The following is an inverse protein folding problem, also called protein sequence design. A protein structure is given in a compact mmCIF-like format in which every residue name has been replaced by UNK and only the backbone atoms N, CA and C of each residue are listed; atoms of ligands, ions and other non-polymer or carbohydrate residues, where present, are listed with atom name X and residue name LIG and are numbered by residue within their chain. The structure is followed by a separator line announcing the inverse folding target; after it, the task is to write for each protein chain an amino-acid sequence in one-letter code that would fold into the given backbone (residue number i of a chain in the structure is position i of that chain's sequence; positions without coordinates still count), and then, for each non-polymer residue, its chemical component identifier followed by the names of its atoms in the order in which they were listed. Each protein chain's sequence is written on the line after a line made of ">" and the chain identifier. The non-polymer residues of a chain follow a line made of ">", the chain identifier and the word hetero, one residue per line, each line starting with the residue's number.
data_IF_171895304274
#
_entry.id   IF_171895304274
#
_cell.length_a   1.000
_cell.length_b   1.000
_cell.length_c   1.000
_cell.angle_alpha   90.00
_cell.angle_beta   90.00
_cell.angle_gamma   90.00
#
_symmetry.space_group_name_H-M   'P 1'
#
loop_
_entity.id
_entity.type
_entity.pdbx_description
1 polymer ?
#
# COMPACT_ATOMS: atom_id res chain seq x y z
N UNK A 1 25.02 11.47 -12.36
CA UNK A 1 23.91 11.25 -11.76
C UNK A 1 23.75 11.24 -10.22
N UNK A 2 23.34 12.02 -9.84
CA UNK A 2 23.08 12.39 -8.44
C UNK A 2 22.74 10.88 -7.44
N UNK A 3 23.51 10.09 -6.98
CA UNK A 3 23.37 8.50 -6.10
C UNK A 3 23.51 9.02 -4.68
N UNK A 4 22.43 9.94 -4.02
CA UNK A 4 22.27 10.21 -2.78
C UNK A 4 21.22 9.45 -2.23
N UNK A 5 21.06 8.60 -1.68
CA UNK A 5 20.09 8.08 -0.53
C UNK A 5 20.12 8.14 0.59
N UNK A 6 18.12 8.85 0.80
CA UNK A 6 18.46 8.95 2.09
C UNK A 6 18.33 7.86 3.10
N UNK A 7 18.59 8.37 4.51
CA UNK A 7 18.02 7.65 5.91
C UNK A 7 16.87 7.54 6.17
N UNK A 8 16.14 6.54 5.88
CA UNK A 8 14.93 6.28 6.08
C UNK A 8 13.87 6.22 7.68
N UNK A 9 13.31 7.32 7.93
CA UNK A 9 12.45 7.27 9.32
C UNK A 9 11.19 6.66 9.39
N UNK A 10 10.89 6.21 10.88
CA UNK A 10 9.58 6.21 10.73
C UNK A 10 8.90 7.40 10.85
N UNK A 11 7.38 7.40 10.53
CA UNK A 11 6.25 8.24 10.41
C UNK A 11 4.68 7.95 11.57
N UNK A 12 4.88 8.77 12.69
CA UNK A 12 3.83 8.46 13.80
C UNK A 12 3.49 9.91 13.98
N UNK A 13 2.24 10.21 14.29
CA UNK A 13 1.36 10.99 14.77
C UNK A 13 1.55 12.22 14.02
N UNK A 14 1.78 12.12 12.87
CA UNK A 14 2.74 13.72 12.23
C UNK A 14 4.01 14.13 11.58
N UNK A 15 5.01 13.42 12.54
CA UNK A 15 6.12 13.20 12.32
C UNK A 15 7.19 12.42 12.34
N UNK A 16 8.10 12.64 11.20
CA UNK A 16 9.25 12.03 10.85
C UNK A 16 10.30 11.85 12.23
N UNK A 17 10.88 10.36 12.54
CA UNK A 17 11.63 10.55 13.94
C UNK A 17 12.08 9.29 13.59
N UNK A 18 13.03 8.57 14.51
CA UNK A 18 14.34 7.45 14.86
C UNK A 18 13.08 6.41 15.43
N UNK A 19 13.33 5.54 15.83
CA UNK A 19 13.08 4.07 16.40
C UNK A 19 13.39 4.26 17.75
N UNK A 20 12.71 4.29 19.05
CA UNK A 20 13.01 4.42 20.43
C UNK A 20 14.23 3.87 20.55
N UNK A 21 14.55 2.96 20.13
CA UNK A 21 15.51 1.86 20.45
C UNK A 21 16.95 2.40 19.45
N UNK A 22 16.61 3.79 18.88
CA UNK A 22 17.40 4.10 17.41
C UNK A 22 18.43 2.48 16.62
N UNK A 23 18.02 1.36 16.57
CA UNK A 23 17.97 0.42 15.88
C UNK A 23 17.77 0.98 14.40
N UNK A 24 18.39 0.37 13.33
CA UNK A 24 18.25 0.49 12.21
C UNK A 24 18.43 -0.78 11.17
N UNK A 25 18.12 -1.22 10.47
CA UNK A 25 18.25 -2.17 9.10
C UNK A 25 19.23 -1.23 8.33
N UNK A 26 19.66 -2.10 7.32
CA UNK A 26 20.86 -1.64 6.31
C UNK A 26 19.78 -1.53 4.71
N UNK A 27 19.80 -0.82 3.85
CA UNK A 27 19.14 -1.18 2.90
C UNK A 27 20.76 -1.34 2.05
N UNK A 28 19.84 -2.13 0.72
CA UNK A 28 20.70 -2.49 0.03
C UNK A 28 20.51 -2.41 -1.81
N UNK A 29 21.61 -2.11 -2.10
CA UNK A 29 21.24 -1.78 -3.63
C UNK A 29 21.32 -3.11 -4.32
N UNK A 30 20.77 -3.66 -5.14
CA UNK A 30 20.68 -4.83 -5.73
C UNK A 30 21.51 -5.28 -6.76
N UNK A 31 21.88 -4.32 -7.33
CA UNK A 31 22.63 -4.49 -8.23
C UNK A 31 24.30 -3.76 -8.12
N UNK A 32 24.49 -3.44 -6.90
CA UNK A 32 25.76 -3.72 -6.26
C UNK A 32 25.81 -4.00 -5.26
N UNK A 33 25.29 -4.76 -4.78
CA UNK A 33 25.28 -5.09 -3.19
C UNK A 33 26.17 -4.53 -1.94
N UNK A 34 25.84 -3.12 -2.53
CA UNK A 34 26.61 -2.72 -1.04
C UNK A 34 24.79 -1.53 -0.69
N UNK A 35 25.64 -1.78 0.40
CA UNK A 35 24.77 -0.80 1.39
C UNK A 35 24.46 0.83 1.10
N UNK A 36 23.14 1.37 0.48
CA UNK A 36 22.93 2.71 0.09
C UNK A 36 22.45 3.73 1.42
N UNK A 37 21.50 3.01 2.62
CA UNK A 37 21.41 4.09 3.59
C UNK A 37 20.84 3.11 4.97
N UNK A 38 20.33 3.90 5.76
CA UNK A 38 19.40 2.51 6.96
C UNK A 38 18.06 3.53 6.83
N UNK A 39 17.53 2.12 7.43
CA UNK A 39 15.93 3.16 7.51
C UNK A 39 15.59 2.61 9.18
N UNK A 40 15.20 3.12 10.08
CA UNK A 40 14.35 3.14 11.32
C UNK A 40 14.10 1.58 11.81
N UNK A 41 14.42 0.84 12.67
CA UNK A 41 13.75 -0.32 12.86
C UNK A 41 12.59 -0.58 14.00
N UNK A 42 11.52 -0.14 14.12
CA UNK A 42 10.52 0.11 14.67
C UNK A 42 10.26 -1.27 16.14
N UNK A 43 10.45 -0.60 17.01
CA UNK A 43 10.46 -2.05 18.00
C UNK A 43 8.84 -1.59 19.01
N UNK A 44 8.59 -2.62 20.10
CA UNK A 44 7.27 -2.36 21.07
C UNK A 44 6.65 -0.97 21.17
N UNK A 45 7.44 -0.38 21.66
CA UNK A 45 7.24 0.98 22.17
C UNK A 45 7.09 2.27 20.60
N UNK A 46 7.16 2.20 19.66
CA UNK A 46 6.91 2.97 18.82
C UNK A 46 5.62 2.40 17.75
N UNK A 47 5.28 0.96 17.86
CA UNK A 47 4.07 0.02 17.41
C UNK A 47 2.75 0.53 18.55
N UNK A 48 3.29 1.02 19.87
CA UNK A 48 2.45 1.10 21.00
C UNK A 48 1.44 2.83 20.48
N UNK A 49 2.88 3.50 20.23
CA UNK A 49 2.64 5.06 20.11
C UNK A 49 1.91 5.27 18.03
N UNK A 50 2.14 4.51 17.74
CA UNK A 50 1.05 4.26 16.24
C UNK A 50 0.28 4.02 16.42
N UNK A 51 0.04 3.40 17.20
CA UNK A 51 -1.75 2.17 17.60
C UNK A 51 -2.38 3.38 17.92
N UNK A 52 -1.85 4.40 19.23
CA UNK A 52 -2.09 5.36 20.08
C UNK A 52 -3.03 6.45 18.82
N UNK A 53 -1.74 6.57 18.15
CA UNK A 53 -1.71 7.51 17.30
C UNK A 53 -3.20 7.82 16.17
N UNK A 54 -3.16 6.22 16.11
CA UNK A 54 -4.08 5.67 14.99
C UNK A 54 -5.33 5.68 15.44
N UNK A 55 -5.20 5.58 16.68
CA UNK A 55 -6.52 5.15 17.42
C UNK A 55 -7.43 6.49 17.50
N UNK A 56 -6.97 7.43 17.85
CA UNK A 56 -7.14 8.83 18.42
C UNK A 56 -7.07 9.76 17.14
N UNK A 57 -6.82 9.76 15.96
CA UNK A 57 -6.81 10.56 14.91
C UNK A 57 -8.32 9.55 14.38
N UNK A 58 -8.85 9.06 13.91
CA UNK A 58 -9.74 7.90 13.67
C UNK A 58 -11.14 8.70 13.77
N UNK A 59 -10.95 8.55 15.50
CA UNK A 59 -12.14 9.25 15.91
C UNK A 59 -12.42 11.06 15.32
N UNK A 60 -11.48 11.04 15.14
CA UNK A 60 -11.73 12.57 14.10
C UNK A 60 -11.62 12.36 12.54
N UNK A 61 -11.00 11.76 12.18
CA UNK A 61 -11.02 11.76 10.65
C UNK A 61 -12.24 11.00 10.17
N UNK A 62 -12.87 9.74 11.07
CA UNK A 62 -14.27 8.76 10.19
C UNK A 62 -15.51 10.03 10.30
N UNK A 63 -15.52 11.53 11.10
CA UNK A 63 -16.52 12.60 11.02
C UNK A 63 -15.68 13.69 9.59
N UNK A 64 -14.95 13.31 9.00
CA UNK A 64 -14.40 14.05 8.25
C UNK A 64 -15.30 14.17 6.86
N UNK A 65 -16.07 14.96 6.57
CA UNK A 65 -16.70 14.52 5.12
C UNK A 65 -16.41 14.04 3.83
N UNK A 66 -17.25 13.26 3.29
CA UNK A 66 -16.36 12.30 2.01
C UNK A 66 -15.28 13.81 0.93
N UNK A 67 -16.11 15.05 0.84
CA UNK A 67 -15.77 15.46 0.38
C UNK A 67 -14.61 16.60 0.24
N UNK A 68 -13.99 16.75 1.97
CA UNK A 68 -12.99 17.35 1.97
C UNK A 68 -11.77 16.20 2.25
N UNK A 69 -11.98 14.89 2.39
CA UNK A 69 -11.09 13.50 2.19
C UNK A 69 -10.87 13.57 0.75
N UNK A 70 -11.69 13.84 -0.11
CA UNK A 70 -11.83 13.84 -2.04
C UNK A 70 -10.44 14.82 -2.16
N UNK A 71 -10.68 16.71 -1.37
CA UNK A 71 -9.78 17.49 -1.70
C UNK A 71 -8.30 17.03 -1.42
N UNK A 72 -8.15 16.23 -0.12
CA UNK A 72 -6.88 16.04 0.50
C UNK A 72 -6.36 15.13 -0.37
N UNK A 73 -6.85 14.27 -0.98
CA UNK A 73 -6.61 13.10 -1.82
C UNK A 73 -6.13 13.21 -3.34
N UNK A 74 -6.65 14.80 -3.54
CA UNK A 74 -6.72 14.91 -5.06
C UNK A 74 -5.15 16.00 -4.78
N UNK A 75 -4.84 16.68 -4.28
CA UNK A 75 -3.93 17.25 -3.40
C UNK A 75 -2.54 16.29 -3.51
N UNK A 76 -2.56 15.05 -2.66
CA UNK A 76 -1.76 14.56 -2.50
C UNK A 76 -1.19 13.43 -4.04
N UNK A 77 -2.16 13.25 -4.75
CA UNK A 77 -1.93 13.16 -6.33
C UNK A 77 -1.34 14.01 -7.17
N UNK A 78 -1.53 14.99 -6.86
CA UNK A 78 -1.05 16.30 -7.62
C UNK A 78 0.90 16.30 -7.39
N UNK A 79 0.66 16.33 -5.62
CA UNK A 79 2.13 16.26 -5.24
C UNK A 79 3.28 15.04 -5.61
N UNK A 80 2.27 13.68 -5.63
CA UNK A 80 3.07 12.91 -6.13
C UNK A 80 3.87 12.70 -7.85
N UNK A 81 3.05 13.40 -8.78
CA UNK A 81 3.44 13.24 -10.07
C UNK A 81 4.21 14.99 -10.11
N UNK A 82 4.24 15.36 -8.91
CA UNK A 82 5.28 17.12 -9.20
C UNK A 82 6.54 16.46 -8.93
N UNK A 83 6.39 15.25 -7.88
CA UNK A 83 7.84 14.98 -7.22
C UNK A 83 8.47 13.19 -7.71
N UNK A 84 7.65 13.27 -9.38
CA UNK A 84 7.67 11.65 -9.77
C UNK A 84 9.00 11.55 -10.46
N UNK A 85 9.69 12.14 -10.50
CA UNK A 85 11.46 12.20 -10.95
C UNK A 85 12.05 11.65 -10.00
N UNK A 86 12.02 12.43 -8.98
CA UNK A 86 12.97 12.12 -7.58
C UNK A 86 12.36 10.97 -6.82
N UNK A 87 11.20 10.64 -7.15
CA UNK A 87 10.51 9.13 -6.23
C UNK A 87 11.34 7.61 -6.82
N UNK A 88 11.13 8.18 -8.10
CA UNK A 88 11.38 7.26 -9.17
C UNK A 88 12.59 6.92 -9.43
N UNK A 89 14.08 8.10 -9.33
CA UNK A 89 15.22 7.85 -9.01
C UNK A 89 15.68 7.07 -7.64
N UNK A 90 15.33 7.38 -6.46
CA UNK A 90 15.13 6.49 -5.50
C UNK A 90 14.87 5.15 -5.29
N UNK A 91 13.32 4.80 -5.86
CA UNK A 91 12.53 3.59 -6.52
C UNK A 91 13.94 2.72 -7.10
N UNK A 92 14.45 3.20 -8.18
CA UNK A 92 15.70 2.44 -9.00
C UNK A 92 16.87 2.48 -8.13
N UNK A 93 17.33 3.17 -7.56
CA UNK A 93 18.53 2.63 -6.57
C UNK A 93 17.97 2.10 -5.56
N UNK A 94 17.15 1.38 -5.11
CA UNK A 94 16.99 0.52 -3.78
C UNK A 94 16.29 -0.44 -4.68
N UNK A 95 15.79 -0.26 -5.73
CA UNK A 95 15.23 -1.68 -5.88
C UNK A 95 15.18 -2.02 -7.39
N UNK A 96 16.39 -1.72 -8.05
CA UNK A 96 16.69 -2.32 -9.53
C UNK A 96 15.97 -1.90 -10.54
N UNK A 97 14.70 -1.65 -10.58
CA UNK A 97 14.05 -1.69 -11.77
C UNK A 97 14.40 -0.48 -12.51
N UNK A 98 14.06 -0.16 -13.99
CA UNK A 98 14.62 0.46 -15.05
C UNK A 98 13.71 1.87 -14.57
N UNK A 99 14.38 3.30 -14.72
CA UNK A 99 14.18 4.22 -14.54
C UNK A 99 12.85 4.86 -15.15
N UNK A 100 12.82 4.14 -16.38
CA UNK A 100 11.17 3.82 -16.95
C UNK A 100 10.30 3.72 -16.21
N UNK A 101 10.45 1.82 -15.69
CA UNK A 101 9.34 1.66 -15.45
C UNK A 101 9.24 2.19 -13.73
N UNK A 102 10.08 2.41 -13.21
CA UNK A 102 10.18 3.57 -11.63
C UNK A 102 9.31 4.69 -12.16
N UNK A 103 9.27 5.32 -12.61
CA UNK A 103 8.61 6.36 -13.11
C UNK A 103 7.03 5.96 -13.53
N UNK A 104 6.63 5.40 -14.25
CA UNK A 104 5.70 4.78 -14.73
C UNK A 104 4.59 4.23 -13.45
N UNK A 105 5.54 3.73 -12.41
CA UNK A 105 5.09 3.33 -11.12
C UNK A 105 4.55 4.27 -10.62
N UNK A 106 5.22 5.53 -10.56
CA UNK A 106 5.10 6.28 -9.07
C UNK A 106 3.67 7.34 -10.02
N UNK A 107 3.37 7.60 -11.19
CA UNK A 107 2.53 7.91 -11.77
C UNK A 107 1.34 7.36 -12.25
N UNK A 108 1.65 6.04 -11.77
CA UNK A 108 0.01 4.98 -11.95
C UNK A 108 -0.20 5.36 -10.64
N UNK A 109 0.76 5.72 -9.54
CA UNK A 109 0.61 5.62 -8.02
C UNK A 109 -0.14 6.77 -7.64
N UNK A 110 -0.25 7.98 -8.32
CA UNK A 110 -0.85 8.65 -8.40
C UNK A 110 -2.31 9.01 -9.12
N UNK A 111 -2.45 8.35 -10.09
CA UNK A 111 -3.55 7.92 -10.95
C UNK A 111 -4.72 6.98 -9.84
N UNK A 112 -3.89 6.07 -9.38
CA UNK A 112 -4.81 5.09 -8.10
C UNK A 112 -4.89 5.93 -6.80
N UNK A 113 -4.61 6.89 -6.47
CA UNK A 113 -4.82 8.27 -5.41
C UNK A 113 -6.13 8.84 -5.92
N UNK A 114 -5.97 9.32 -7.39
CA UNK A 114 -7.02 10.24 -7.56
C UNK A 114 -8.19 9.62 -7.95
N UNK A 115 -8.44 7.95 -8.55
CA UNK A 115 -9.19 6.83 -8.06
C UNK A 115 -10.56 6.60 -7.19
N UNK A 116 -9.27 6.61 -6.15
CA UNK A 116 -9.85 6.45 -4.58
C UNK A 116 -10.09 7.70 -3.63
N UNK A 117 -9.99 9.19 -4.32
CA UNK A 117 -10.46 10.25 -4.17
C UNK A 117 -12.04 10.13 -4.63
N UNK A 118 -12.27 9.97 -5.92
CA UNK A 118 -13.88 10.08 -6.28
C UNK A 118 -14.57 9.28 -5.62
N UNK A 119 -13.62 7.41 -5.45
CA UNK A 119 -14.49 6.39 -4.59
C UNK A 119 -15.01 7.24 -3.06
N UNK A 120 -14.03 8.18 -3.07
CA UNK A 120 -14.55 8.54 -1.06
C UNK A 120 -15.74 8.92 -1.35
N UNK A 121 -16.16 9.81 -2.50
CA UNK A 121 -17.61 10.52 -2.75
C UNK A 121 -18.13 9.40 -3.00
N UNK A 122 -18.20 8.17 -3.61
CA UNK A 122 -19.49 7.02 -4.11
C UNK A 122 -19.53 6.02 -3.40
N UNK A 123 -19.01 6.32 -2.16
CA UNK A 123 -19.37 5.28 -0.76
C UNK A 123 -20.77 5.56 -0.47
N UNK A 124 -21.62 4.97 -1.36
CA UNK A 124 -23.14 5.05 -1.15
C UNK A 124 -23.90 4.51 -0.43
N UNK A 125 -24.99 4.95 0.19
CA UNK A 125 -25.76 3.75 1.42
C UNK A 125 -27.07 3.57 0.00
N UNK A 126 -27.73 2.62 0.72
CA UNK A 126 -28.94 2.18 0.28
C UNK A 126 -30.58 2.23 0.59
N UNK A 127 -31.49 2.75 0.26
CA UNK A 127 -32.81 2.59 0.53
C UNK A 127 -33.32 1.21 0.40
N UNK A 128 -34.07 0.83 0.98
CA UNK A 128 -34.45 -0.86 0.88
C UNK A 128 -35.64 -1.03 1.37
N UNK A 129 -36.63 -1.36 0.27
CA UNK A 129 -38.22 -1.49 0.27
C UNK A 129 -38.02 -2.45 1.91
N UNK A 130 -39.21 -1.78 2.64
CA UNK A 130 -39.84 -2.62 3.86
C UNK A 130 -40.72 -3.18 3.39
N UNK A 131 -41.45 -4.17 4.56
CA UNK A 131 -42.56 -4.83 4.69
C UNK A 131 -43.92 -4.58 4.93
N UNK A 132 -43.39 -3.11 5.68
CA UNK A 132 -44.59 -2.41 6.41
C UNK A 132 -44.17 -0.90 5.62
N UNK A 133 -45.52 -0.37 5.22
CA UNK A 133 -45.52 1.00 4.86
C UNK A 133 -44.86 2.12 5.73
N UNK A 134 -45.24 2.23 7.23
CA UNK A 134 -45.09 2.88 8.00
C UNK A 134 -43.52 3.14 8.63
N UNK A 135 -42.18 1.80 7.58
CA UNK A 135 -41.31 1.80 7.85
C UNK A 135 -40.23 2.26 6.85
N UNK A 136 -39.04 2.90 7.08
CA UNK A 136 -37.84 3.11 5.86
C UNK A 136 -36.96 2.11 6.60
N UNK A 137 -36.05 1.54 5.57
CA UNK A 137 -34.90 0.66 5.95
C UNK A 137 -33.83 1.44 5.02
N UNK A 138 -32.94 2.08 5.69
CA UNK A 138 -31.85 1.96 5.03
C UNK A 138 -30.46 1.57 5.76
N UNK A 139 -29.78 1.67 4.59
CA UNK A 139 -27.89 1.24 4.92
C UNK A 139 -26.61 2.19 4.85
N UNK A 140 -26.11 2.76 5.29
CA UNK A 140 -25.37 3.28 5.80
C UNK A 140 -24.20 2.78 5.62
N UNK A 141 -23.17 3.22 4.75
CA UNK A 141 -21.90 2.91 5.02
C UNK A 141 -20.88 3.38 5.91
N UNK A 142 -20.08 3.18 6.92
CA UNK A 142 -19.35 3.32 8.03
C UNK A 142 -17.59 2.97 7.83
N UNK A 143 -16.89 4.09 7.83
CA UNK A 143 -15.49 3.75 8.08
C UNK A 143 -14.89 2.21 9.13
N UNK A 144 -14.35 1.33 9.01
CA UNK A 144 -14.25 0.10 9.98
C UNK A 144 -13.45 0.46 11.16
N UNK A 145 -12.42 1.07 11.12
CA UNK A 145 -11.70 1.66 12.40
C UNK A 145 -10.14 1.45 11.66
N UNK A 146 -9.44 1.45 12.70
CA UNK A 146 -7.70 1.68 12.17
C UNK A 146 -7.56 0.14 11.74
N UNK A 147 -6.34 0.37 10.17
CA UNK A 147 -6.23 -0.60 9.64
C UNK A 147 -4.62 -0.84 9.72
N UNK A 148 -4.44 -2.06 9.73
CA UNK A 148 -3.03 -2.45 9.68
C UNK A 148 -2.56 -2.94 8.06
N UNK A 149 -2.01 -2.19 7.42
CA UNK A 149 -1.31 -2.48 6.40
C UNK A 149 -0.09 -3.05 6.35
N UNK A 150 0.35 -4.09 5.14
CA UNK A 150 1.52 -4.85 5.32
C UNK A 150 1.80 -4.63 3.49
N UNK A 151 2.75 -3.78 3.08
CA UNK A 151 3.23 -3.52 1.56
C UNK A 151 4.54 -4.49 1.59
N UNK A 152 4.35 -5.27 0.02
CA UNK A 152 5.58 -5.86 -0.46
C UNK A 152 6.75 -4.77 -0.95
N UNK A 153 7.93 -4.75 -1.65
CA UNK A 153 8.56 -4.24 -2.09
C UNK A 153 8.80 -4.42 -4.01
N UNK A 154 8.45 -5.32 -4.41
CA UNK A 154 8.07 -5.57 -5.19
C UNK A 154 7.59 -4.10 -6.67
N UNK A 155 6.84 -3.56 -6.23
CA UNK A 155 5.58 -2.35 -6.36
C UNK A 155 5.82 -1.59 -5.27
N UNK A 156 6.74 -1.04 -4.62
CA UNK A 156 6.27 -0.06 -3.13
C UNK A 156 5.46 1.29 -3.21
N UNK A 157 5.42 1.38 -4.05
CA UNK A 157 4.15 2.86 -4.00
C UNK A 157 2.78 2.02 -4.64
N UNK A 158 2.91 1.25 -5.83
CA UNK A 158 1.27 0.86 -6.01
C UNK A 158 1.03 -0.35 -4.85
N UNK A 159 1.50 -0.82 -4.06
CA UNK A 159 0.62 -1.38 -3.53
C UNK A 159 0.80 -0.86 -2.35
N UNK A 160 1.50 0.21 -1.40
CA UNK A 160 0.99 1.08 -0.72
C UNK A 160 0.25 2.15 -0.81
N UNK A 161 -0.06 2.68 -1.68
CA UNK A 161 -1.30 3.22 -2.02
C UNK A 161 -2.41 3.05 -1.81
N UNK A 162 -2.37 1.68 -2.53
CA UNK A 162 -3.99 1.23 -2.26
C UNK A 162 -4.20 0.60 -1.19
N UNK A 163 -3.16 0.44 0.28
CA UNK A 163 -3.90 0.16 1.36
C UNK A 163 -4.15 1.65 2.01
N UNK A 164 -2.97 2.33 1.97
CA UNK A 164 -3.19 4.22 2.18
C UNK A 164 -4.51 4.94 1.76
N UNK A 165 -4.60 4.87 0.65
CA UNK A 165 -5.00 5.67 -0.06
C UNK A 165 -6.50 5.29 0.13
N UNK A 166 -7.13 4.05 -0.24
CA UNK A 166 -8.42 2.95 0.38
C UNK A 166 -8.59 3.65 2.02
N UNK A 167 -7.70 3.55 2.59
CA UNK A 167 -8.04 3.75 4.31
C UNK A 167 -8.27 4.76 4.83
N UNK A 168 -7.64 5.92 3.89
CA UNK A 168 -8.15 7.71 4.19
C UNK A 168 -9.23 7.65 3.62
N UNK A 169 -9.10 7.36 2.19
CA UNK A 169 -10.76 7.65 1.48
C UNK A 169 -11.64 7.34 2.08
N UNK A 170 -11.78 6.35 2.77
CA UNK A 170 -13.02 5.48 3.46
C UNK A 170 -13.18 6.04 4.81
N UNK A 171 -12.28 6.96 5.58
CA UNK A 171 -12.60 8.00 6.51
C UNK A 171 -11.46 6.93 7.96
N UNK A 172 -10.76 5.82 7.33
CA UNK A 172 -10.01 5.01 8.49
C UNK A 172 -8.79 5.79 8.55
N UNK A 173 -8.25 5.36 9.94
CA UNK A 173 -6.72 5.84 10.06
C UNK A 173 -6.10 4.16 9.70
N UNK A 174 -4.66 4.45 9.63
CA UNK A 174 -3.76 3.22 9.14
C UNK A 174 -2.59 3.53 9.34
N UNK A 175 -1.48 2.10 9.92
CA UNK A 175 -0.74 1.81 10.20
C UNK A 175 0.15 1.24 9.74
N UNK A 176 1.09 1.82 8.20
CA UNK A 176 1.48 0.67 7.00
C UNK A 176 2.76 0.58 7.50
N UNK A 177 3.04 -1.20 7.46
CA UNK A 177 4.56 -1.14 7.80
C UNK A 177 4.98 -1.11 6.56
N UNK A 178 5.98 -0.69 5.32
CA UNK A 178 6.62 -0.31 4.16
C UNK A 178 7.06 -1.95 4.26
N UNK A 179 7.58 -2.33 2.97
CA UNK A 179 8.92 -2.86 2.82
C UNK A 179 10.17 -2.52 3.03
N UNK A 180 11.33 -3.55 3.53
CA UNK A 180 12.34 -3.44 3.88
C UNK A 180 13.48 -3.60 3.42
N UNK A 181 13.13 -3.99 2.33
CA UNK A 181 13.61 -3.50 0.97
C UNK A 181 14.01 -2.21 -0.06
N UNK A 182 12.67 -1.55 0.06
CA UNK A 182 12.22 -0.51 -0.65
C UNK A 182 11.58 0.79 -0.20
N UNK A 183 11.99 1.11 0.95
CA UNK A 183 11.63 1.59 2.42
C UNK A 183 11.61 3.70 1.78
N UNK A 184 12.46 4.10 1.32
CA UNK A 184 12.26 5.20 0.89
C UNK A 184 11.25 5.64 -0.15
N UNK A 185 10.68 4.91 -1.37
CA UNK A 185 9.92 4.67 -1.80
C UNK A 185 8.36 5.14 -1.13
N UNK A 186 8.24 4.07 -0.17
CA UNK A 186 7.32 4.05 0.39
C UNK A 186 7.19 5.52 1.34
N UNK A 187 8.49 6.07 1.67
CA UNK A 187 8.52 6.75 2.64
C UNK A 187 8.29 8.52 2.32
N UNK A 188 8.70 8.45 0.85
CA UNK A 188 8.01 9.78 -0.02
C UNK A 188 6.56 9.57 -0.33
N UNK A 189 6.36 8.74 -0.62
CA UNK A 189 4.57 8.42 -0.36
C UNK A 189 3.78 8.69 0.36
N UNK A 190 3.99 8.43 1.69
CA UNK A 190 3.20 9.00 3.19
C UNK A 190 3.68 10.47 3.21
N UNK A 191 4.99 10.88 2.55
CA UNK A 191 5.72 12.49 2.50
C UNK A 191 4.65 13.25 1.91
N UNK A 192 3.93 12.64 0.75
CA UNK A 192 3.54 13.09 -0.28
C UNK A 192 1.43 13.73 0.14
N UNK A 193 1.20 12.33 0.73
CA UNK A 193 -0.05 12.26 2.03
C UNK A 193 -0.01 13.27 2.92
N UNK A 194 1.32 13.78 3.31
CA UNK A 194 0.80 14.59 4.96
C UNK A 194 1.23 15.91 4.43
N UNK A 195 2.06 15.81 3.51
CA UNK A 195 2.11 17.36 2.40
C UNK A 195 0.85 18.18 1.72
N UNK A 196 0.13 17.03 1.91
CA UNK A 196 -1.73 17.37 1.34
C UNK A 196 -2.09 18.12 2.23
N UNK A 197 -2.20 17.46 3.49
CA UNK A 197 -2.82 18.01 4.66
C UNK A 197 -3.63 16.77 5.56
N UNK A 198 -3.23 15.54 5.09
CA UNK A 198 -4.04 14.18 5.75
C UNK A 198 -3.52 14.64 7.39
N UNK A 199 -4.29 14.58 8.08
CA UNK A 199 -4.01 15.09 9.94
C UNK A 199 -3.00 14.09 10.45
N UNK A 200 -2.73 14.15 11.27
CA UNK A 200 -1.28 13.18 12.15
C UNK A 200 -2.39 12.18 12.41
N UNK A 201 -1.41 11.10 12.52
CA UNK A 201 -1.91 9.92 13.26
C UNK A 201 -3.00 9.30 12.25
N UNK A 202 -3.13 10.01 11.50
CA UNK A 202 -4.35 9.22 10.36
C UNK A 202 -3.48 7.86 9.55
N UNK A 203 -1.90 8.46 8.86
CA UNK A 203 -1.33 7.39 8.48
C UNK A 203 0.27 7.64 9.41
N UNK A 204 0.23 6.50 9.82
CA UNK A 204 1.23 5.56 10.74
C UNK A 204 2.25 5.39 9.91
N UNK A 205 3.30 5.32 9.07
CA UNK A 205 4.34 4.41 8.64
C UNK A 205 5.37 3.43 9.65
N UNK A 206 5.76 2.20 9.83
CA UNK A 206 6.43 1.86 10.49
C UNK A 206 7.70 0.76 9.39
N UNK A 207 8.39 0.58 10.24
CA UNK A 207 9.58 -0.49 9.30
C UNK A 207 10.41 -1.56 10.78
N UNK A 208 10.75 -2.82 9.69
CA UNK A 208 11.11 -3.61 11.14
C UNK A 208 10.97 -4.50 10.78
N UNK A 209 11.29 -5.54 11.37
CA UNK A 209 11.12 -7.26 11.27
C UNK A 209 9.60 -7.44 10.95
N UNK A 210 8.87 -8.22 9.75
CA UNK A 210 7.84 -8.53 9.21
C UNK A 210 6.88 -9.32 10.28
N UNK A 211 7.21 -10.61 11.08
CA UNK A 211 6.92 -10.92 11.97
C UNK A 211 6.12 -10.51 13.04
N UNK A 212 7.53 -10.11 13.59
CA UNK A 212 7.53 -8.69 14.95
C UNK A 212 6.09 -7.84 14.63
N UNK A 213 6.11 -7.46 13.84
CA UNK A 213 5.37 -6.27 13.57
C UNK A 213 3.78 -6.98 13.37
N UNK A 214 3.44 -8.00 12.93
CA UNK A 214 2.44 -8.21 12.17
C UNK A 214 2.16 -9.58 13.57
N UNK A 215 2.53 -9.98 14.31
CA UNK A 215 2.37 -10.76 15.64
C UNK A 215 1.98 -9.67 16.36
N UNK A 216 2.35 -7.72 16.73
CA UNK A 216 1.94 -7.36 17.24
C UNK A 216 0.35 -6.72 17.34
N UNK A 217 0.41 -6.24 16.55
CA UNK A 217 -0.71 -5.32 15.65
C UNK A 217 -1.61 -6.07 15.24
N UNK A 218 -1.77 -7.15 14.81
CA UNK A 218 -2.63 -8.04 14.11
C UNK A 218 -3.58 -8.23 15.50
N UNK A 219 -2.95 -8.91 16.43
CA UNK A 219 -4.05 -9.04 17.94
C UNK A 219 -4.86 -8.26 18.47
N UNK A 220 -3.89 -6.97 18.02
CA UNK A 220 -4.01 -5.83 18.96
C UNK A 220 -5.62 -5.13 18.92
N UNK A 221 -6.39 -4.60 19.71
CA UNK A 221 -7.56 -4.11 19.97
C UNK A 221 -8.07 -3.29 19.44
N UNK A 222 -7.33 -2.23 19.06
CA UNK A 222 -7.19 -0.95 17.65
C UNK A 222 -7.66 -1.39 16.81
N UNK A 223 -6.91 -2.22 16.06
CA UNK A 223 -6.88 -2.76 14.58
C UNK A 223 -8.37 -3.32 14.71
N UNK A 224 -9.19 -3.15 13.63
CA UNK A 224 -10.16 -3.78 12.78
C UNK A 224 -10.10 -4.46 12.10
N UNK A 225 -8.97 -3.77 10.91
CA UNK A 225 -8.67 -4.63 9.38
C UNK A 225 -7.60 -4.62 9.19
N UNK A 226 -6.88 -5.86 8.56
CA UNK A 226 -5.95 -6.01 8.36
C UNK A 226 -5.55 -6.25 6.43
N UNK A 227 -5.06 -5.17 5.86
CA UNK A 227 -4.71 -5.26 4.07
C UNK A 227 -3.04 -5.76 3.91
N UNK A 228 -3.09 -6.96 3.44
CA UNK A 228 -1.60 -7.73 3.12
C UNK A 228 -1.25 -7.99 1.57
N UNK A 229 -0.05 -7.35 1.07
CA UNK A 229 0.09 -8.28 -0.52
C UNK A 229 1.20 -8.70 -0.26
N UNK A 230 1.34 -9.77 -0.58
CA UNK A 230 2.54 -10.60 -0.87
C UNK A 230 2.58 -11.95 -1.23
N UNK A 231 3.12 -13.03 -0.61
CA UNK A 231 3.47 -14.06 -0.83
C UNK A 231 1.92 -15.07 -0.06
N UNK A 232 1.33 -16.02 -0.80
CA UNK A 232 0.31 -16.62 -0.25
C UNK A 232 0.41 -17.62 0.65
N UNK A 233 1.71 -17.96 1.08
CA UNK A 233 2.10 -18.53 2.77
C UNK A 233 1.81 -17.92 3.49
N UNK A 234 2.27 -15.99 3.74
CA UNK A 234 2.48 -15.75 4.33
C UNK A 234 1.42 -14.96 5.10
N UNK A 235 0.22 -14.70 3.50
CA UNK A 235 -1.22 -14.46 3.52
C UNK A 235 -1.92 -15.37 4.58
N UNK A 236 -1.86 -16.59 4.15
CA UNK A 236 -2.30 -17.62 4.91
C UNK A 236 -2.67 -17.50 6.53
N UNK A 237 -1.34 -17.53 6.85
CA UNK A 237 -0.72 -17.20 8.22
C UNK A 237 -1.11 -15.71 9.00
N UNK A 238 -1.73 -14.77 8.34
CA UNK A 238 -1.95 -13.89 9.20
C UNK A 238 -3.66 -13.26 8.83
N UNK A 239 -4.05 -14.24 7.82
CA UNK A 239 -5.36 -14.37 7.90
C UNK A 239 -5.72 -15.02 8.89
N UNK A 240 -4.91 -16.44 9.45
CA UNK A 240 -5.31 -17.10 10.39
C UNK A 240 -5.37 -16.61 11.51
N UNK A 241 -4.19 -15.65 11.79
CA UNK A 241 -3.79 -14.78 12.72
C UNK A 241 -5.29 -13.51 12.86
N UNK A 242 -5.72 -13.34 12.05
CA UNK A 242 -6.62 -12.06 12.09
C UNK A 242 -8.11 -12.79 12.03
N UNK A 243 -8.49 -14.38 11.53
CA UNK A 243 -9.49 -14.53 11.79
C UNK A 243 -9.24 -15.31 13.70
N UNK A 244 -8.35 -15.24 14.62
CA UNK A 244 -8.48 -15.91 15.88
C UNK A 244 -8.74 -14.13 16.72
N UNK A 245 -8.65 -13.22 15.82
CA UNK A 245 -9.25 -11.72 16.40
C UNK A 245 -10.43 -11.26 15.84
N UNK A 246 -10.83 -11.77 14.91
CA UNK A 246 -12.08 -11.54 13.79
C UNK A 246 -12.14 -10.45 13.20
N UNK A 247 -11.01 -9.89 12.97
CA UNK A 247 -10.30 -8.85 12.09
C UNK A 247 -11.17 -9.23 10.51
N UNK A 248 -11.03 -7.94 10.31
CA UNK A 248 -11.77 -8.23 8.26
C UNK A 248 -10.35 -8.21 7.87
N UNK A 249 -10.39 -8.88 6.72
CA UNK A 249 -9.21 -9.03 6.12
C UNK A 249 -8.96 -8.37 4.40
N UNK A 250 -8.35 -7.90 4.14
CA UNK A 250 -7.98 -8.43 1.83
C UNK A 250 -6.63 -8.71 1.95
N UNK A 251 -6.54 -9.32 1.07
CA UNK A 251 -5.24 -10.66 0.73
C UNK A 251 -5.02 -10.63 -0.64
N UNK A 252 -4.05 -9.58 -1.30
CA UNK A 252 -3.72 -9.37 -2.73
C UNK A 252 -2.17 -10.30 -2.78
N UNK A 253 -2.47 -11.54 -3.19
CA UNK A 253 -1.51 -12.87 -3.20
C UNK A 253 -0.94 -13.09 -4.48
N UNK A 254 -0.03 -13.82 -4.39
CA UNK A 254 0.49 -14.52 -5.42
C UNK A 254 -0.27 -15.02 -6.46
N UNK A 255 -0.49 -15.10 -7.90
CA UNK A 255 -0.95 -15.73 -9.10
C UNK A 255 -0.25 -15.79 -9.93
N UNK A 256 -0.91 -16.19 -11.33
CA UNK A 256 -1.03 -16.65 -12.57
C UNK A 256 -1.66 -15.44 -13.22
N UNK A 257 -1.59 -14.93 -14.49
CA UNK A 257 -2.37 -14.52 -15.46
C UNK A 257 -2.42 -15.23 -16.84
N UNK A 258 -3.22 -16.21 -16.69
CA UNK A 258 -3.43 -16.75 -18.49
C UNK A 258 -3.66 -15.76 -19.44
N UNK A 259 -2.39 -15.50 -20.67
CA UNK A 259 -2.85 -15.40 -21.86
C UNK A 259 -3.46 -16.67 -22.56
N UNK A 260 -4.34 -16.29 -23.18
CA UNK A 260 -4.98 -16.63 -24.81
C UNK A 260 -4.88 -15.85 -25.99
N UNK A 261 -4.19 -16.85 -26.57
CA UNK A 261 -4.23 -16.30 -28.03
C UNK A 261 -5.27 -17.09 -29.44
N UNK A 262 -5.91 -17.05 -29.84
CA UNK A 262 -6.94 -16.97 -30.35
C UNK A 262 -5.99 -17.39 -32.28
N UNK A 263 -6.79 -18.65 -32.74
CA UNK A 263 -5.80 -18.57 -33.98
C UNK A 263 -6.44 -17.47 -35.04
N UNK A 264 -7.27 -16.31 -34.82
CA UNK A 264 -7.24 -15.43 -35.76
C UNK A 264 -6.42 -14.02 -35.31
N UNK A 265 -6.03 -14.35 -34.19
CA UNK A 265 -4.90 -13.21 -33.12
C UNK A 265 -3.76 -13.05 -34.58
N UNK A 266 -3.04 -11.32 -34.22
CA UNK A 266 -1.84 -11.12 -34.83
C UNK A 266 -0.63 -11.61 -33.91
N UNK A 267 -0.25 -12.20 -34.54
CA UNK A 267 1.09 -13.13 -33.97
C UNK A 267 1.85 -12.01 -33.31
N UNK A 268 2.05 -11.17 -34.18
CA UNK A 268 3.57 -10.52 -33.81
C UNK A 268 3.05 -9.71 -32.73
N UNK A 269 2.19 -9.00 -32.62
CA UNK A 269 1.17 -8.38 -31.54
C UNK A 269 1.59 -8.84 -30.34
N UNK A 270 0.66 -10.01 -30.32
CA UNK A 270 0.36 -11.17 -29.35
C UNK A 270 2.43 -11.20 -28.33
N UNK A 271 3.03 -11.91 -29.61
CA UNK A 271 4.46 -12.12 -29.03
C UNK A 271 5.05 -10.47 -28.03
N UNK A 272 4.83 -9.57 -28.87
CA UNK A 272 5.01 -7.93 -28.13
C UNK A 272 4.77 -8.10 -26.87
N UNK A 273 3.23 -8.25 -26.87
CA UNK A 273 2.52 -8.13 -25.12
C UNK A 273 2.76 -8.82 -24.69
N UNK A 274 2.70 -10.22 -25.11
CA UNK A 274 3.14 -11.33 -23.89
C UNK A 274 4.44 -11.12 -22.68
N UNK A 275 5.83 -10.57 -23.93
CA UNK A 275 6.97 -9.94 -23.66
C UNK A 275 6.77 -9.00 -22.82
N UNK A 276 6.33 -7.83 -23.44
CA UNK A 276 6.52 -7.13 -22.19
C UNK A 276 5.78 -7.64 -20.84
N UNK A 277 4.82 -7.95 -20.75
CA UNK A 277 4.33 -8.61 -19.71
C UNK A 277 5.21 -9.30 -18.94
N UNK A 278 5.31 -10.17 -19.38
CA UNK A 278 6.63 -11.13 -19.09
C UNK A 278 7.35 -10.90 -18.07
N UNK A 279 8.36 -9.69 -19.35
CA UNK A 279 9.53 -9.45 -18.42
C UNK A 279 9.77 -8.21 -17.52
N UNK A 280 8.68 -7.60 -17.25
CA UNK A 280 8.22 -6.04 -16.58
C UNK A 280 8.66 -6.77 -15.18
N UNK A 281 9.39 -5.71 -14.68
CA UNK A 281 10.17 -5.84 -13.23
C UNK A 281 10.84 -7.29 -13.08
N UNK A 282 11.38 -7.67 -13.95
CA UNK A 282 11.89 -9.04 -14.07
C UNK A 282 11.08 -10.23 -14.04
N UNK A 283 9.70 -10.04 -14.36
CA UNK A 283 8.74 -11.08 -13.54
C UNK A 283 8.51 -10.75 -12.42
N UNK A 284 8.97 -10.11 -11.51
CA UNK A 284 8.44 -10.22 -9.77
C UNK A 284 7.25 -9.55 -9.64
N UNK A 285 6.25 -10.22 -10.71
CA UNK A 285 4.94 -9.30 -11.00
C UNK A 285 3.74 -10.57 -10.00
N UNK A 286 2.96 -10.04 -9.71
CA UNK A 286 1.58 -11.17 -9.09
C UNK A 286 1.12 -11.32 -10.40
N UNK A 287 0.81 -10.82 -11.00
CA UNK A 287 -0.09 -11.26 -12.15
C UNK A 287 1.02 -11.99 -13.68
N UNK A 288 2.49 -12.02 -13.07
CA UNK A 288 2.88 -12.41 -14.15
C UNK A 288 2.24 -13.73 -14.83
N UNK A 289 2.60 -14.33 -16.23
CA UNK A 289 2.65 -15.02 -16.75
C UNK A 289 4.19 -16.25 -16.52
N UNK A 290 3.33 -16.80 -15.58
CA UNK A 290 4.36 -17.96 -14.64
C UNK A 290 4.42 -19.49 -15.70
N UNK A 291 3.24 -19.92 -16.08
CA UNK A 291 3.27 -20.49 -16.63
C UNK A 291 3.00 -20.94 -18.37
N UNK A 292 3.40 -21.32 -19.15
CA UNK A 292 2.60 -21.78 -20.77
C UNK A 292 2.85 -23.04 -20.99
N UNK A 293 1.22 -23.39 -21.85
CA UNK A 293 0.69 -24.23 -22.37
C UNK A 293 0.78 -24.66 -23.87
N UNK A 294 0.54 -25.38 -24.53
CA UNK A 294 -0.61 -25.10 -25.74
C UNK A 294 -1.51 -26.44 -26.33
N UNK A 295 -2.23 -26.26 -26.89
CA UNK A 295 -3.08 -27.24 -26.94
C UNK A 295 -2.39 -28.64 -27.86
N UNK A 296 -1.18 -28.45 -27.39
CA UNK A 296 -0.98 -29.96 -27.75
C UNK A 296 -0.26 -30.60 -26.22
N UNK A 297 -0.37 -29.85 -24.84
CA UNK A 297 -0.27 -30.60 -23.56
C UNK A 297 -1.52 -31.16 -22.99
N UNK A 298 -2.33 -30.92 -23.77
CA UNK A 298 -4.21 -31.34 -23.65
C UNK A 298 -4.11 -32.53 -23.88
#
# INVERSE_FOLDING_TARGET
>A
MDTSYPNTQLFINGHWKDAVAKETIDVINPATESVIGQMAHARKEDLDEALEAANLSFQKWKNVNSFDRYKILRKAAEIIRQRSNEIARIMTIEHGKPIGESLAEVNLGADITDWLAEEARRAYGRLIPSRSTDVYQMVVKEPVGPVAGFSPWNFPINQAVRKIGGAVAAGCSIIIKGPEETPASCAELVRAYADAGVPEGVINLVFGIPSEISEYLIPHPVIRKISFTGSTAVGKLLASMAGLHMKLVTMELGGHAPAIIFDDANVENAVQMIANNKYRNAGQVCVCLLYTSDAADD
#
